data_IF_170469447909
#
_entry.id   IF_170469447909
#
_cell.length_a   1.000
_cell.length_b   1.000
_cell.length_c   1.000
_cell.angle_alpha   90.00
_cell.angle_beta   90.00
_cell.angle_gamma   90.00
#
_symmetry.space_group_name_H-M   'P 1'
#
loop_
_entity.id
_entity.type
_entity.pdbx_description
1 polymer ?
#
# COMPACT_ATOMS: atom_id res chain seq x y z
N UNK A 1 -21.78 18.46 13.71
CA UNK A 1 -22.78 17.93 14.29
C UNK A 1 -22.39 16.15 14.18
N UNK A 2 -21.24 15.86 15.78
CA UNK A 2 -20.40 14.05 15.29
C UNK A 2 -21.52 13.77 16.40
N UNK A 3 -22.75 12.67 15.67
CA UNK A 3 -23.17 11.85 15.93
C UNK A 3 -22.56 10.60 16.49
N UNK A 4 -22.65 10.09 17.49
CA UNK A 4 -21.77 9.07 18.46
C UNK A 4 -22.33 7.75 17.69
N UNK A 5 -21.98 7.41 16.88
CA UNK A 5 -23.07 5.71 16.25
C UNK A 5 -21.76 4.88 17.33
N UNK A 6 -22.67 4.14 17.40
CA UNK A 6 -22.06 2.85 18.80
C UNK A 6 -22.66 1.58 18.82
N UNK A 7 -22.09 0.72 18.78
CA UNK A 7 -22.55 -1.23 19.08
C UNK A 7 -22.80 -1.05 20.86
N UNK A 8 -23.83 -2.08 21.22
CA UNK A 8 -24.27 -2.37 22.37
C UNK A 8 -23.91 -3.63 22.34
N UNK A 9 -23.00 -3.90 23.35
CA UNK A 9 -23.04 -5.46 23.72
C UNK A 9 -23.86 -5.85 24.77
N UNK A 10 -24.44 -6.71 24.84
CA UNK A 10 -25.34 -6.70 26.32
C UNK A 10 -25.64 -5.90 26.99
N UNK A 11 -26.16 -5.53 28.20
CA UNK A 11 -27.07 -4.60 28.82
C UNK A 11 -26.39 -3.86 29.23
N UNK A 12 -25.56 -3.41 28.64
CA UNK A 12 -24.21 -2.43 29.45
C UNK A 12 -23.24 -1.76 28.86
N UNK A 13 -22.85 -2.31 28.01
CA UNK A 13 -21.66 -1.64 26.82
C UNK A 13 -21.84 -0.91 25.42
N UNK A 14 -21.57 -0.14 26.07
CA UNK A 14 -21.56 1.05 24.66
C UNK A 14 -19.84 1.31 24.13
N UNK A 15 -19.92 0.78 23.02
CA UNK A 15 -18.75 0.57 22.45
C UNK A 15 -18.80 1.82 21.61
N UNK A 16 -18.20 3.34 21.86
CA UNK A 16 -18.20 3.83 20.41
C UNK A 16 -17.04 3.84 19.09
N UNK A 17 -17.97 3.95 18.28
CA UNK A 17 -17.12 3.30 16.80
C UNK A 17 -15.76 4.45 16.76
N UNK A 18 -14.61 3.93 17.13
CA UNK A 18 -13.20 5.11 17.07
C UNK A 18 -13.34 6.11 15.78
N UNK A 19 -13.47 7.05 15.32
CA UNK A 19 -12.53 7.28 13.58
C UNK A 19 -11.35 7.85 14.33
N UNK A 20 -10.55 7.72 12.93
CA UNK A 20 -9.51 8.34 13.38
C UNK A 20 -9.61 9.92 12.82
N UNK A 21 -9.04 10.79 14.02
CA UNK A 21 -8.34 12.07 13.47
C UNK A 21 -7.94 12.60 13.02
N UNK A 22 -7.53 14.11 12.37
CA UNK A 22 -6.61 14.74 11.68
C UNK A 22 -4.72 14.33 12.31
N UNK A 23 -4.59 14.11 13.51
CA UNK A 23 -3.66 13.73 14.31
C UNK A 23 -3.08 12.06 14.00
N UNK A 24 -3.96 11.01 13.88
CA UNK A 24 -3.86 10.14 13.39
C UNK A 24 -3.72 9.76 12.37
N UNK A 25 -4.34 10.46 11.18
CA UNK A 25 -4.18 10.33 9.98
C UNK A 25 -3.09 10.79 9.35
N UNK A 26 -2.37 11.71 10.02
CA UNK A 26 -0.92 12.39 9.67
C UNK A 26 0.13 11.08 9.97
N UNK A 27 -0.03 10.79 11.47
CA UNK A 27 0.62 9.90 11.86
C UNK A 27 0.60 8.88 10.83
N UNK A 28 -0.34 7.95 10.26
CA UNK A 28 -0.47 6.93 9.00
C UNK A 28 0.06 7.23 7.88
N UNK A 29 0.25 8.59 7.52
CA UNK A 29 1.08 9.17 5.90
C UNK A 29 2.62 9.25 6.36
N UNK A 30 3.05 9.64 7.75
CA UNK A 30 4.51 10.01 8.41
C UNK A 30 4.67 8.13 8.01
N UNK A 31 4.43 7.22 8.83
CA UNK A 31 4.74 5.93 8.56
C UNK A 31 4.70 5.29 7.72
N UNK A 32 4.18 5.81 6.45
CA UNK A 32 4.53 5.49 5.12
C UNK A 32 5.96 5.65 4.39
N UNK A 33 6.12 7.25 4.75
CA UNK A 33 7.24 7.63 4.67
C UNK A 33 8.39 7.22 5.14
N UNK A 34 8.77 7.16 6.52
CA UNK A 34 9.54 6.70 7.37
C UNK A 34 10.00 5.08 6.69
N UNK A 35 9.01 3.88 6.35
CA UNK A 35 9.35 2.70 6.18
C UNK A 35 9.77 2.85 4.80
N UNK A 36 9.18 3.67 3.86
CA UNK A 36 9.52 3.68 2.51
C UNK A 36 11.35 3.92 2.20
N UNK A 37 12.09 4.18 3.02
CA UNK A 37 13.41 4.88 2.39
C UNK A 37 14.37 4.10 2.87
N UNK A 38 14.10 3.05 4.24
CA UNK A 38 14.47 2.06 4.45
C UNK A 38 14.48 0.54 3.45
N UNK A 39 13.78 0.33 2.77
CA UNK A 39 13.32 -0.23 2.32
C UNK A 39 13.60 -0.07 0.97
N UNK A 40 13.59 1.13 0.07
CA UNK A 40 13.84 1.04 -1.26
C UNK A 40 15.35 0.91 -0.95
N UNK A 41 16.36 1.10 -0.48
CA UNK A 41 17.45 1.04 0.45
C UNK A 41 18.34 -0.27 0.79
N UNK A 42 17.15 -0.87 1.16
CA UNK A 42 17.15 -2.48 1.33
C UNK A 42 17.30 -3.40 -0.03
N UNK A 43 16.29 -3.30 -0.97
CA UNK A 43 16.16 -3.51 -2.31
C UNK A 43 17.31 -3.57 -2.66
N UNK A 44 17.85 -2.07 -3.38
CA UNK A 44 18.76 -1.60 -3.63
C UNK A 44 20.46 -2.85 -3.25
N UNK A 45 20.51 -2.94 -1.93
CA UNK A 45 20.95 -3.92 -1.44
C UNK A 45 20.76 -5.51 -1.67
N UNK A 46 19.49 -5.81 -1.69
CA UNK A 46 19.37 -7.53 -1.78
C UNK A 46 19.49 -7.61 -3.25
N UNK A 47 19.78 -6.72 -4.40
CA UNK A 47 19.94 -7.60 -5.53
C UNK A 47 21.79 -7.73 -5.31
N UNK A 48 22.45 -6.90 -4.88
CA UNK A 48 23.78 -7.49 -4.71
C UNK A 48 23.85 -8.42 -4.01
N UNK A 49 23.79 -8.33 -3.08
CA UNK A 49 24.15 -10.00 -1.58
C UNK A 49 22.90 -11.29 -1.90
N UNK A 50 22.42 -10.82 -2.35
CA UNK A 50 20.85 -11.91 -2.31
C UNK A 50 20.62 -12.89 -3.26
N UNK A 51 20.87 -11.57 -4.84
CA UNK A 51 21.13 -12.15 -6.03
C UNK A 51 22.61 -12.80 -7.11
N UNK A 52 23.42 -12.59 -6.14
CA UNK A 52 24.59 -12.14 -6.45
C UNK A 52 24.73 -13.62 -7.75
N UNK A 53 24.21 -14.47 -7.73
CA UNK A 53 24.64 -15.61 -8.52
C UNK A 53 23.57 -15.19 -9.78
N UNK A 54 22.77 -14.62 -9.88
CA UNK A 54 22.00 -13.93 -11.32
C UNK A 54 22.92 -13.70 -12.33
N UNK A 55 23.33 -13.21 -13.19
CA UNK A 55 23.68 -12.00 -14.26
C UNK A 55 23.02 -10.87 -13.72
N UNK A 56 23.90 -9.49 -13.43
CA UNK A 56 23.37 -7.80 -12.79
C UNK A 56 21.36 -7.69 -13.14
N UNK A 57 21.68 -8.14 -15.08
CA UNK A 57 20.11 -7.68 -14.86
C UNK A 57 18.55 -9.03 -14.17
N UNK A 58 19.40 -9.83 -14.09
CA UNK A 58 18.22 -10.86 -13.53
C UNK A 58 17.95 -10.78 -11.70
N UNK A 59 19.04 -10.34 -11.21
CA UNK A 59 19.17 -10.18 -9.73
C UNK A 59 18.35 -8.88 -9.86
N UNK A 60 18.81 -7.92 -10.28
CA UNK A 60 17.89 -6.19 -10.46
C UNK A 60 16.22 -6.77 -10.56
N UNK A 61 15.79 -7.62 -11.89
CA UNK A 61 14.64 -8.04 -11.85
C UNK A 61 13.73 -8.35 -10.90
N UNK A 62 14.88 -9.85 -10.36
CA UNK A 62 14.16 -10.22 -8.87
C UNK A 62 13.93 -9.68 -8.13
N UNK A 63 15.09 -8.86 -7.53
CA UNK A 63 15.00 -7.88 -6.42
C UNK A 63 14.19 -7.11 -6.69
N UNK A 64 13.54 -6.12 -8.04
CA UNK A 64 12.90 -5.05 -7.64
C UNK A 64 11.40 -5.39 -8.56
N UNK A 65 11.18 -6.49 -9.22
CA UNK A 65 10.08 -6.85 -9.82
C UNK A 65 9.18 -7.72 -8.89
N UNK A 66 10.04 -8.83 -8.11
CA UNK A 66 9.60 -9.92 -7.41
C UNK A 66 9.80 -9.41 -5.91
N UNK A 67 10.92 -9.36 -5.24
CA UNK A 67 10.77 -8.78 -4.05
C UNK A 67 9.79 -8.09 -3.44
N UNK A 68 10.70 -7.09 -3.81
CA UNK A 68 10.20 -5.52 -3.37
C UNK A 68 8.70 -5.24 -2.96
N UNK A 69 7.67 -5.61 -4.00
CA UNK A 69 6.17 -5.96 -3.88
C UNK A 69 6.11 -6.61 -2.78
N UNK A 70 5.85 -7.96 -2.51
CA UNK A 70 6.06 -9.03 -0.58
C UNK A 70 6.67 -8.56 -0.27
N UNK A 71 7.36 -7.48 0.21
CA UNK A 71 7.80 -6.53 1.06
C UNK A 71 7.22 -5.41 1.66
N UNK A 72 7.04 -4.78 0.83
CA UNK A 72 6.78 -3.10 0.57
C UNK A 72 5.20 -2.96 0.80
N UNK A 73 4.46 -4.41 -0.21
CA UNK A 73 2.68 -4.39 0.27
C UNK A 73 2.59 -4.92 1.98
N UNK A 74 3.67 -5.59 2.24
CA UNK A 74 3.18 -5.88 3.47
C UNK A 74 4.05 -4.96 4.54
N UNK A 75 4.66 -4.46 4.35
CA UNK A 75 5.26 -3.24 5.70
C UNK A 75 4.41 -2.30 5.57
N UNK A 76 4.06 -1.99 4.36
CA UNK A 76 2.53 -0.51 4.57
C UNK A 76 1.92 -0.77 5.51
N UNK A 77 1.08 -2.40 5.53
CA UNK A 77 -0.15 -2.80 5.91
C UNK A 77 -0.02 -2.95 7.19
N UNK A 78 1.87 -3.59 8.04
CA UNK A 78 1.82 -3.92 8.94
C UNK A 78 1.30 -3.29 10.25
N UNK A 79 1.03 -1.95 10.20
CA UNK A 79 0.54 -1.21 11.40
C UNK A 79 -0.98 -1.61 11.74
N UNK A 80 -1.79 -2.10 10.67
CA UNK A 80 -3.03 -1.81 10.82
C UNK A 80 -3.61 -3.16 11.03
N UNK A 81 -2.90 -4.41 10.93
CA UNK A 81 -3.29 -5.87 11.66
C UNK A 81 -3.34 -5.90 13.33
N UNK A 82 -3.16 -4.86 14.11
CA UNK A 82 -3.42 -4.73 15.55
C UNK A 82 -4.11 -3.41 16.09
N UNK A 83 -5.15 -3.34 15.08
CA UNK A 83 -6.25 -1.91 14.78
C UNK A 83 -7.57 -2.45 15.11
N UNK A 84 -7.64 -3.03 16.33
CA UNK A 84 -8.89 -3.45 16.83
C UNK A 84 -9.83 -2.46 17.08
N UNK A 85 -11.28 -2.56 16.95
CA UNK A 85 -12.09 -1.10 17.32
C UNK A 85 -12.22 0.02 16.42
N UNK A 86 -11.47 -0.47 15.16
CA UNK A 86 -11.69 0.70 13.84
C UNK A 86 -12.86 0.25 13.18
N UNK A 87 -13.16 1.29 12.32
CA UNK A 87 -14.71 0.49 11.48
C UNK A 87 -13.71 -0.37 10.64
N UNK A 88 -14.57 -0.70 9.60
CA UNK A 88 -13.76 -0.95 8.20
C UNK A 88 -13.05 0.32 7.02
N UNK A 89 -13.90 1.39 7.02
CA UNK A 89 -13.54 2.62 6.26
C UNK A 89 -12.41 2.92 6.89
N UNK A 90 -12.10 3.67 8.29
CA UNK A 90 -11.50 3.93 9.16
C UNK A 90 -9.69 3.50 8.67
N UNK A 91 -9.96 1.62 8.65
CA UNK A 91 -8.67 0.83 8.55
C UNK A 91 -8.35 1.08 6.73
N UNK A 92 -9.43 1.14 5.88
CA UNK A 92 -9.27 1.61 4.59
C UNK A 92 -8.50 2.72 4.04
N UNK A 93 -8.76 3.74 5.31
CA UNK A 93 -8.46 5.31 4.69
C UNK A 93 -7.27 5.42 5.41
N UNK A 94 -6.87 4.66 6.63
CA UNK A 94 -5.42 4.60 7.05
C UNK A 94 -4.67 4.14 5.98
N UNK A 95 -4.96 2.83 6.08
CA UNK A 95 -4.04 1.98 4.78
C UNK A 95 -3.83 2.68 3.01
N UNK A 96 -4.86 3.52 2.78
CA UNK A 96 -4.18 4.19 1.45
C UNK A 96 -3.38 5.43 1.94
N UNK A 97 -3.75 6.17 3.21
CA UNK A 97 -2.62 7.41 3.68
C UNK A 97 -1.29 6.66 3.89
N UNK A 98 -1.11 5.59 4.33
CA UNK A 98 0.40 4.92 4.83
C UNK A 98 0.62 4.69 2.94
N UNK A 99 0.30 4.34 2.45
CA UNK A 99 0.58 3.83 0.89
C UNK A 99 0.87 5.34 0.22
N UNK A 100 0.17 6.33 0.53
CA UNK A 100 0.05 7.47 -0.05
C UNK A 100 1.43 8.13 0.49
N UNK A 101 1.92 8.35 1.42
CA UNK A 101 3.20 8.82 2.36
C UNK A 101 4.44 7.51 2.22
N UNK A 102 4.31 6.33 1.65
CA UNK A 102 5.05 5.59 0.59
C UNK A 102 5.76 6.09 -0.38
N UNK A 103 4.52 6.11 -1.57
CA UNK A 103 4.84 6.57 -2.85
C UNK A 103 5.26 8.24 -3.07
N UNK A 104 4.86 9.10 -2.13
CA UNK A 104 5.67 9.97 -2.09
C UNK A 104 7.00 10.21 -1.89
N UNK A 105 7.69 9.27 -0.71
CA UNK A 105 9.18 8.94 -0.41
C UNK A 105 9.75 8.65 -1.92
N UNK A 106 8.73 7.45 -2.56
CA UNK A 106 9.55 6.55 -3.33
C UNK A 106 9.34 7.53 -4.37
N UNK A 107 8.60 8.55 -5.00
CA UNK A 107 9.00 9.84 -6.20
C UNK A 107 9.69 10.05 -6.02
N UNK A 108 10.10 10.72 -4.93
CA UNK A 108 11.07 11.53 -4.76
C UNK A 108 12.49 11.10 -4.41
N UNK A 109 12.67 10.35 -3.95
CA UNK A 109 13.97 9.19 -4.14
C UNK A 109 14.13 8.98 -5.84
N UNK A 110 13.37 8.59 -6.72
CA UNK A 110 13.81 8.04 -8.46
C UNK A 110 13.45 9.04 -9.07
N UNK A 111 12.59 10.12 -8.86
CA UNK A 111 12.96 11.29 -9.60
C UNK A 111 14.45 12.15 -9.30
N UNK A 112 14.36 12.24 -8.10
CA UNK A 112 15.74 13.36 -7.25
C UNK A 112 16.98 12.77 -7.65
N UNK A 113 16.58 11.45 -7.24
CA UNK A 113 18.13 10.55 -6.62
C UNK A 113 18.39 9.76 -8.05
N UNK A 114 17.73 9.15 -8.42
CA UNK A 114 17.72 8.03 -9.88
C UNK A 114 17.56 9.07 -11.54
N UNK A 115 17.11 10.64 -11.49
CA UNK A 115 16.84 11.35 -12.42
C UNK A 115 15.56 10.67 -13.07
N UNK A 116 15.03 9.90 -12.72
CA UNK A 116 13.81 8.95 -13.11
C UNK A 116 12.35 9.83 -13.90
N UNK A 117 12.38 9.99 -15.12
CA UNK A 117 11.05 10.85 -15.64
C UNK A 117 9.68 10.93 -14.74
N UNK A 118 9.65 12.27 -14.25
CA UNK A 118 8.45 12.53 -13.64
C UNK A 118 7.02 12.06 -13.92
N UNK A 119 6.62 12.04 -15.35
CA UNK A 119 5.72 11.45 -15.96
C UNK A 119 5.06 10.13 -15.78
N UNK A 120 6.61 9.20 -15.75
CA UNK A 120 6.42 7.83 -15.54
C UNK A 120 6.39 7.31 -13.83
N UNK A 121 6.53 7.95 -13.27
CA UNK A 121 6.73 7.94 -11.05
C UNK A 121 5.76 8.89 -10.79
N UNK A 122 4.92 9.74 -11.08
CA UNK A 122 4.10 10.54 -10.63
C UNK A 122 2.91 9.35 -10.42
N UNK A 123 2.39 8.82 -11.00
CA UNK A 123 1.46 7.81 -11.51
C UNK A 123 1.51 6.87 -10.08
N UNK A 124 2.85 6.72 -10.04
CA UNK A 124 3.03 5.28 -8.50
C UNK A 124 2.86 5.66 -7.55
N UNK A 125 2.45 7.36 -7.21
CA UNK A 125 1.94 7.60 -5.55
C UNK A 125 1.00 7.11 -5.47
N UNK A 126 -0.08 7.29 -6.40
CA UNK A 126 -1.29 6.78 -6.07
C UNK A 126 -1.44 5.79 -6.04
N UNK A 127 -0.73 4.75 -6.88
CA UNK A 127 -0.11 3.12 -7.31
C UNK A 127 -0.30 2.75 -5.59
N UNK A 128 0.91 3.05 -4.65
CA UNK A 128 0.86 3.08 -3.78
C UNK A 128 -0.51 3.05 -3.07
N UNK A 129 -0.85 4.31 -2.78
CA UNK A 129 -2.04 4.31 -1.59
C UNK A 129 -2.94 3.42 -1.87
N UNK A 130 -3.61 3.06 -3.63
CA UNK A 130 -3.92 2.59 -3.77
C UNK A 130 -4.02 1.02 -3.45
N UNK A 131 -2.97 0.21 -4.20
CA UNK A 131 -2.78 -0.74 -3.64
C UNK A 131 -2.74 -1.02 -2.16
N UNK A 132 -2.26 -0.26 -1.40
CA UNK A 132 -2.30 -0.83 0.10
C UNK A 132 -3.41 -0.70 0.84
N UNK A 133 -4.62 0.30 0.36
CA UNK A 133 -5.71 -0.07 0.88
C UNK A 133 -6.61 -0.99 -0.10
N UNK A 134 -6.40 -1.67 -0.64
CA UNK A 134 -6.87 -3.29 -1.00
C UNK A 134 -7.04 -4.08 -0.32
N UNK A 135 -5.37 -4.35 0.31
CA UNK A 135 -4.81 -5.02 1.24
C UNK A 135 -5.75 -4.90 2.62
N UNK A 136 -5.62 -3.51 3.18
CA UNK A 136 -6.01 -2.70 4.25
C UNK A 136 -7.88 -3.11 4.04
N UNK A 137 -8.54 -3.00 3.13
CA UNK A 137 -9.72 -3.68 2.84
C UNK A 137 -9.72 -5.33 3.63
N UNK A 138 -9.02 -6.15 3.08
CA UNK A 138 -8.84 -7.53 3.10
C UNK A 138 -8.63 -7.73 5.00
N UNK A 139 -7.87 -6.72 5.51
CA UNK A 139 -7.65 -6.94 6.86
C UNK A 139 -8.52 -6.71 7.53
N UNK A 140 -9.78 -5.47 6.95
CA UNK A 140 -11.26 -4.94 7.94
C UNK A 140 -11.95 -5.94 7.93
N UNK A 141 -12.27 -7.01 6.91
CA UNK A 141 -13.10 -7.54 6.83
C UNK A 141 -12.46 -9.36 7.16
N UNK A 142 -11.18 -9.36 7.59
CA UNK A 142 -10.77 -10.78 7.85
C UNK A 142 -9.99 -11.90 7.35
N UNK A 143 -9.46 -10.92 6.05
CA UNK A 143 -9.49 -11.94 4.88
C UNK A 143 -8.22 -11.41 3.74
N UNK A 144 -7.03 -10.98 5.16
CA UNK A 144 -6.13 -9.95 4.64
C UNK A 144 -5.14 -10.80 3.79
N UNK A 145 -4.70 -12.11 3.39
CA UNK A 145 -4.45 -13.02 2.38
C UNK A 145 -4.34 -12.36 1.26
N UNK A 146 -5.53 -13.09 0.66
CA UNK A 146 -6.12 -12.93 -0.45
C UNK A 146 -5.55 -11.42 -1.19
N UNK A 147 -6.15 -10.01 -0.37
CA UNK A 147 -6.06 -8.82 -0.97
C UNK A 147 -5.08 -8.38 -0.92
N UNK A 148 -4.16 -9.10 -0.11
CA UNK A 148 -2.55 -8.62 -0.37
C UNK A 148 -2.08 -9.20 -1.23
N UNK A 149 -2.40 -10.73 -1.93
CA UNK A 149 -1.67 -11.46 -2.77
C UNK A 149 -2.17 -11.18 -3.83
N UNK A 150 -3.58 -9.97 -3.84
CA UNK A 150 -4.13 -8.88 -5.18
C UNK A 150 -3.00 -7.79 -5.22
N UNK A 151 -2.44 -7.28 -4.53
CA UNK A 151 -2.03 -6.22 -4.15
C UNK A 151 -0.18 -6.37 -4.80
N UNK A 152 0.03 -7.33 -4.56
CA UNK A 152 1.10 -7.85 -4.58
C UNK A 152 1.47 -8.01 -6.23
N UNK A 153 -0.03 -8.92 -6.42
CA UNK A 153 0.15 -9.37 -8.47
C UNK A 153 0.64 -8.33 -9.25
N UNK A 154 -0.28 -6.99 -8.45
CA UNK A 154 -0.33 -5.97 -9.40
C UNK A 154 1.07 -4.83 -9.02
N UNK A 155 1.39 -4.99 -8.03
CA UNK A 155 2.36 -4.29 -8.21
C UNK A 155 4.02 -4.86 -8.25
N UNK A 156 3.86 -6.30 -8.47
CA UNK A 156 5.19 -7.23 -9.53
C UNK A 156 4.53 -6.56 -10.76
N UNK A 157 3.35 -6.67 -11.43
CA UNK A 157 2.95 -6.67 -12.68
C UNK A 157 3.74 -5.06 -13.05
N UNK A 158 2.87 -4.22 -12.63
CA UNK A 158 3.57 -2.48 -12.62
C UNK A 158 4.99 -2.82 -12.47
N UNK A 159 5.55 -2.98 -11.82
CA UNK A 159 6.96 -2.93 -11.36
C UNK A 159 7.93 -3.64 -12.96
N UNK A 160 7.52 -5.31 -13.46
CA UNK A 160 7.96 -6.25 -14.37
C UNK A 160 7.58 -4.85 -15.88
N UNK A 161 6.61 -4.45 -16.11
CA UNK A 161 6.08 -3.50 -16.95
C UNK A 161 7.06 -2.13 -17.12
N UNK A 162 7.24 -1.77 -15.39
CA UNK A 162 8.00 -0.68 -15.27
C UNK A 162 9.58 -1.01 -15.95
N UNK A 163 10.05 -1.91 -15.80
CA UNK A 163 11.71 -2.92 -15.91
C UNK A 163 11.62 -2.78 -17.49
N UNK A 164 10.72 -3.12 -17.88
CA UNK A 164 10.58 -3.29 -19.68
C UNK A 164 11.21 -2.48 -20.75
N UNK A 165 10.66 -0.89 -20.06
CA UNK A 165 11.17 0.51 -20.52
C UNK A 165 10.04 0.34 -21.59
N UNK A 166 9.78 0.74 -22.41
CA UNK A 166 9.08 1.39 -23.85
C UNK A 166 7.57 0.57 -23.09
N UNK A 167 8.07 -0.68 -23.35
CA UNK A 167 6.48 -2.03 -23.09
C UNK A 167 5.77 -1.40 -21.82
N UNK A 168 6.49 -0.62 -21.11
CA UNK A 168 5.42 0.09 -19.82
C UNK A 168 4.00 0.60 -20.40
N UNK A 169 4.39 1.16 -21.64
CA UNK A 169 2.78 1.81 -21.84
C UNK A 169 1.44 0.92 -22.08
N UNK A 170 2.16 -0.15 -22.37
CA UNK A 170 1.03 -1.32 -22.30
C UNK A 170 0.30 -1.57 -21.02
N UNK A 171 1.76 -2.39 -19.90
CA UNK A 171 1.00 -3.32 -19.07
C UNK A 171 1.07 -2.13 -17.75
N UNK A 172 2.17 -1.21 -17.45
CA UNK A 172 2.04 -0.43 -16.64
C UNK A 172 0.54 0.35 -16.30
N UNK A 173 -0.05 0.83 -17.61
CA UNK A 173 -1.23 2.06 -17.54
C UNK A 173 -2.85 0.89 -16.76
N UNK A 174 -2.53 -0.64 -17.60
CA UNK A 174 -3.37 -1.90 -17.01
C UNK A 174 -3.63 -1.81 -15.53
N UNK A 175 -2.52 -2.01 -15.05
CA UNK A 175 -2.03 -2.36 -13.76
C UNK A 175 -2.41 -1.40 -12.74
N UNK A 176 -2.51 -0.03 -13.59
CA UNK A 176 -2.54 1.38 -12.65
C UNK A 176 -4.14 1.16 -12.78
N UNK A 177 -4.83 1.18 -13.77
CA UNK A 177 -6.43 1.29 -13.75
C UNK A 177 -6.66 0.12 -13.11
N UNK A 178 -6.31 -0.88 -13.16
CA UNK A 178 -6.95 -1.78 -12.52
C UNK A 178 -7.05 -1.66 -10.82
N UNK A 179 -6.01 -1.30 -10.24
CA UNK A 179 -5.21 -0.85 -8.48
C UNK A 179 -6.49 0.61 -8.87
N UNK A 180 -6.65 1.08 -9.15
CA UNK A 180 -7.51 2.66 -8.66
C UNK A 180 -8.95 2.21 -8.82
N UNK A 181 -9.21 1.04 -9.92
CA UNK A 181 -10.51 0.67 -9.90
C UNK A 181 -10.95 0.02 -8.56
N UNK A 182 -9.76 -1.19 -8.15
CA UNK A 182 -10.24 -2.35 -7.08
C UNK A 182 -10.51 -1.03 -6.24
N UNK A 183 -9.45 -0.44 -5.40
CA UNK A 183 -9.78 0.52 -4.63
C UNK A 183 -10.51 1.46 -4.47
N UNK A 184 -11.02 1.95 -5.65
CA UNK A 184 -12.45 2.74 -5.27
C UNK A 184 -13.58 2.18 -5.76
N UNK A 185 -13.92 0.67 -6.12
CA UNK A 185 -14.96 -0.13 -5.74
C UNK A 185 -15.07 -0.81 -4.29
N UNK A 186 -13.63 -1.41 -3.98
CA UNK A 186 -13.50 -1.86 -2.16
C UNK A 186 -14.19 -0.80 -1.28
N UNK A 187 -13.69 0.28 -1.45
CA UNK A 187 -13.79 1.56 -0.51
C UNK A 187 -15.71 1.89 -0.75
N UNK A 188 -15.81 1.70 -1.45
CA UNK A 188 -17.56 1.43 -2.13
C UNK A 188 -18.46 0.27 -1.12
N UNK A 189 -17.61 -0.47 -0.61
CA UNK A 189 -18.03 -1.77 0.01
C UNK A 189 -17.47 -1.62 1.44
N UNK A 190 -16.63 -0.75 1.92
CA UNK A 190 -16.03 -0.74 3.93
C UNK A 190 -17.91 0.11 4.08
N UNK A 191 -18.36 -0.41 5.62
CA UNK A 191 -19.17 0.22 6.20
C UNK A 191 -18.61 0.29 7.80
N UNK A 192 -19.66 1.78 8.20
CA UNK A 192 -18.84 2.07 9.33
C UNK A 192 -19.56 0.88 10.55
N UNK A 193 -18.61 -0.15 10.38
CA UNK A 193 -18.39 -1.45 11.00
C UNK A 193 -17.53 -2.29 11.79
N UNK A 194 -17.11 -2.18 13.21
CA UNK A 194 -16.48 -2.63 13.58
C UNK A 194 -15.90 -3.52 13.10
N UNK A 195 -14.26 -3.50 13.32
CA UNK A 195 -13.35 -4.31 12.91
C UNK A 195 -12.63 -5.55 14.24
N UNK A 196 -13.48 -6.51 14.66
CA UNK A 196 -13.39 -7.07 15.97
C UNK A 196 -12.52 -7.87 15.54
#
# INVERSE_FOLDING_TARGET
>A
MDGVISVTIGENAIIPFHRPGSKEKLFFLSSGIIVSIPLTLFVSAFSNHFCFLLPVLYGEMCATAIFAPFIEEFAKVYPLFYRHGETERSIFTLGFLVGLGFGITEFLIYVIGAGAPIYIRLPGIFFHAASTSITSYGVAIKRAVPFYLVAVLFHLLYNFFTFLGPLWLIGGPVALIIVYYLSWYLYGKTRERLVI
#
